data_IF_736197791667
#
_entry.id   IF_736197791667
#
_cell.length_a   1.000
_cell.length_b   1.000
_cell.length_c   1.000
_cell.angle_alpha   90.00
_cell.angle_beta   90.00
_cell.angle_gamma   90.00
#
_symmetry.space_group_name_H-M   'P 1'
#
loop_
_entity.id
_entity.type
_entity.pdbx_description
1 polymer ?
#
# COMPACT_ATOMS: atom_id res chain seq x y z
N UNK A 1 -30.56 -27.53 -5.54
CA UNK A 1 -29.00 -27.05 -6.07
C UNK A 1 -28.32 -26.13 -4.93
N UNK A 2 -27.41 -27.17 -4.04
CA UNK A 2 -26.32 -25.81 -3.10
C UNK A 2 -25.34 -24.70 -4.33
N UNK A 3 -25.50 -23.83 -4.07
CA UNK A 3 -25.19 -22.65 -4.86
C UNK A 3 -23.61 -22.43 -4.62
N UNK A 4 -23.67 -22.72 -5.88
CA UNK A 4 -21.96 -22.84 -6.72
C UNK A 4 -21.03 -22.33 -6.20
N UNK A 5 -19.95 -22.10 -5.87
CA UNK A 5 -19.27 -21.08 -5.03
C UNK A 5 -18.35 -20.24 -6.20
N UNK A 6 -18.74 -18.69 -6.08
CA UNK A 6 -18.51 -17.37 -6.97
C UNK A 6 -17.01 -17.76 -6.83
N UNK A 7 -16.55 -18.20 -6.86
CA UNK A 7 -14.65 -18.11 -6.84
C UNK A 7 -14.17 -18.78 -7.98
N UNK A 8 -15.06 -18.81 -9.25
CA UNK A 8 -14.37 -18.64 -10.48
C UNK A 8 -15.00 -17.46 -11.00
N UNK A 9 -15.19 -16.56 -10.60
CA UNK A 9 -15.28 -14.93 -11.63
C UNK A 9 -13.53 -14.32 -11.78
N UNK A 10 -12.81 -14.40 -10.74
CA UNK A 10 -11.55 -13.83 -11.08
C UNK A 10 -10.30 -14.60 -9.73
N UNK A 11 -9.57 -15.27 -10.33
CA UNK A 11 -8.80 -15.62 -9.67
C UNK A 11 -7.55 -14.83 -8.96
N UNK A 12 -7.39 -14.15 -8.00
CA UNK A 12 -6.36 -13.05 -7.49
C UNK A 12 -7.01 -11.74 -7.61
N UNK A 13 -7.65 -11.81 -8.14
CA UNK A 13 -8.70 -10.03 -8.32
C UNK A 13 -9.09 -9.99 -6.19
N UNK A 14 -8.56 -8.75 -5.60
CA UNK A 14 -9.05 -8.31 -4.67
C UNK A 14 -10.26 -7.87 -4.86
N UNK A 15 -11.17 -8.33 -3.94
CA UNK A 15 -13.11 -8.32 -3.66
C UNK A 15 -13.02 -7.90 -2.19
N UNK A 16 -14.55 -6.92 -2.84
CA UNK A 16 -15.19 -6.25 -1.37
C UNK A 16 -16.33 -6.64 -1.82
N UNK A 17 -17.98 -7.03 -0.99
CA UNK A 17 -19.08 -7.05 -1.15
C UNK A 17 -19.50 -5.43 -0.53
N UNK A 18 -20.60 -4.89 -1.84
CA UNK A 18 -21.08 -3.94 -1.84
C UNK A 18 -22.08 -3.61 -1.63
N UNK A 19 -23.36 -3.32 -0.26
CA UNK A 19 -24.66 -3.21 0.06
C UNK A 19 -24.73 -1.98 -0.48
N UNK A 20 -25.31 -1.74 -1.64
CA UNK A 20 -25.35 -0.66 -2.03
C UNK A 20 -26.91 0.06 -1.54
N UNK A 21 -27.47 1.31 -1.63
CA UNK A 21 -28.72 2.09 -1.20
C UNK A 21 -29.18 1.31 0.53
N UNK A 22 -28.26 1.52 0.83
CA UNK A 22 -28.29 1.64 3.10
C UNK A 22 -29.48 3.00 3.04
N UNK A 23 -29.82 3.88 2.50
CA UNK A 23 -30.87 4.67 2.99
C UNK A 23 -31.66 4.10 2.71
N UNK A 24 -31.97 2.77 1.77
CA UNK A 24 -33.67 2.23 1.99
C UNK A 24 -33.48 0.83 2.82
N UNK A 25 -32.94 1.13 3.87
CA UNK A 25 -32.78 -0.10 4.65
C UNK A 25 -33.98 -0.44 5.19
N UNK A 26 -34.75 0.11 5.00
CA UNK A 26 -36.42 -0.34 5.78
C UNK A 26 -37.19 -0.87 4.87
N UNK A 27 -36.58 -1.25 3.14
CA UNK A 27 -37.40 -1.80 2.35
C UNK A 27 -36.38 -2.96 1.59
N UNK A 28 -35.40 -3.28 2.97
CA UNK A 28 -34.32 -4.39 2.39
C UNK A 28 -34.91 -5.77 2.37
N UNK A 29 -34.48 -6.07 0.83
CA UNK A 29 -34.44 -7.53 0.60
C UNK A 29 -33.92 -8.57 1.15
N UNK A 30 -32.48 -8.48 1.42
CA UNK A 30 -31.17 -8.49 2.15
C UNK A 30 -30.98 -8.06 3.53
N UNK A 31 -31.30 -9.72 4.70
CA UNK A 31 -30.92 -9.27 5.99
C UNK A 31 -29.65 -8.82 5.85
N UNK A 32 -28.44 -8.09 6.96
CA UNK A 32 -27.65 -7.36 6.90
C UNK A 32 -26.48 -8.52 7.55
N UNK A 33 -27.38 -9.71 8.24
CA UNK A 33 -26.56 -10.58 8.59
C UNK A 33 -26.13 -11.61 7.50
N UNK A 34 -27.44 -11.87 6.76
CA UNK A 34 -27.66 -12.81 5.51
C UNK A 34 -25.89 -12.15 4.43
N UNK A 35 -26.26 -10.88 4.29
CA UNK A 35 -24.71 -10.04 3.41
C UNK A 35 -23.67 -10.71 4.07
N UNK A 36 -23.66 -10.12 5.37
CA UNK A 36 -21.79 -10.65 5.83
C UNK A 36 -21.72 -12.02 6.05
N UNK A 37 -22.64 -12.92 6.02
CA UNK A 37 -22.64 -14.52 6.11
C UNK A 37 -21.71 -14.60 5.05
N UNK A 38 -22.38 -14.26 3.72
CA UNK A 38 -22.20 -14.24 2.55
C UNK A 38 -20.48 -13.81 2.28
N UNK A 39 -20.76 -13.03 2.65
CA UNK A 39 -19.48 -12.11 2.80
C UNK A 39 -18.05 -12.78 3.46
N UNK A 40 -18.09 -13.18 4.24
CA UNK A 40 -17.16 -14.00 5.31
C UNK A 40 -16.77 -15.41 4.32
N UNK A 41 -17.91 -16.04 3.57
CA UNK A 41 -17.90 -17.48 2.80
C UNK A 41 -16.94 -17.15 1.90
N UNK A 42 -17.41 -16.09 1.53
CA UNK A 42 -16.10 -15.93 0.23
C UNK A 42 -15.28 -15.04 0.77
N UNK A 43 -14.68 -14.83 1.77
CA UNK A 43 -13.28 -14.12 2.18
C UNK A 43 -13.41 -12.31 1.97
N UNK A 44 -14.44 -12.13 1.52
CA UNK A 44 -14.58 -10.46 1.22
C UNK A 44 -15.20 -10.07 2.40
N UNK A 45 -14.63 -8.63 2.32
CA UNK A 45 -14.89 -7.82 3.58
C UNK A 45 -16.49 -7.07 3.05
N UNK A 46 -17.57 -6.99 4.05
CA UNK A 46 -18.64 -6.18 3.65
C UNK A 46 -18.94 -4.77 3.94
N UNK A 47 -19.15 -4.37 2.97
CA UNK A 47 -20.00 -2.61 3.61
C UNK A 47 -21.18 -2.36 3.17
N UNK A 48 -22.16 -1.82 3.76
CA UNK A 48 -23.32 -0.95 3.58
C UNK A 48 -23.08 0.36 3.39
N UNK A 49 -23.15 1.04 1.87
CA UNK A 49 -23.05 2.18 1.57
C UNK A 49 -24.51 3.04 0.97
N UNK A 50 -24.21 4.24 1.32
CA UNK A 50 -25.40 5.17 0.23
C UNK A 50 -24.47 6.34 -0.25
N UNK A 51 -24.47 5.87 -1.63
CA UNK A 51 -23.98 7.39 -2.61
C UNK A 51 -25.15 8.33 -2.41
N UNK A 52 -26.23 8.58 -2.23
CA UNK A 52 -27.01 9.35 -1.77
C UNK A 52 -26.69 10.46 -0.72
N UNK A 53 -26.16 9.35 0.78
CA UNK A 53 -26.22 10.75 1.80
C UNK A 53 -24.95 10.23 2.05
N UNK A 54 -23.63 10.14 0.90
CA UNK A 54 -22.19 10.22 0.72
C UNK A 54 -22.15 8.75 2.50
N UNK A 55 -22.07 7.84 2.61
CA UNK A 55 -22.17 7.15 3.37
C UNK A 55 -20.98 6.31 3.22
N UNK A 56 -20.51 5.53 3.86
CA UNK A 56 -19.43 4.11 3.27
C UNK A 56 -18.72 4.21 2.38
N UNK A 57 -19.21 5.15 1.18
CA UNK A 57 -18.79 5.30 -0.05
C UNK A 57 -17.05 5.04 0.11
N UNK A 58 -15.91 6.45 0.79
CA UNK A 58 -14.53 6.51 0.96
C UNK A 58 -14.08 5.25 1.65
N UNK A 59 -14.95 4.59 2.64
CA UNK A 59 -14.19 3.63 3.33
C UNK A 59 -14.01 2.18 2.55
N UNK A 60 -15.13 2.11 2.01
CA UNK A 60 -15.18 0.98 1.24
C UNK A 60 -14.27 1.01 -0.37
N UNK A 61 -13.80 2.31 -0.65
CA UNK A 61 -12.88 2.09 -1.49
C UNK A 61 -11.27 2.03 -1.26
N UNK A 62 -11.46 2.56 0.44
CA UNK A 62 -9.77 2.53 0.90
C UNK A 62 -9.43 1.80 2.27
N UNK A 63 -10.66 0.27 1.66
CA UNK A 63 -10.52 -0.54 2.07
C UNK A 63 -9.76 -1.29 0.93
N UNK A 64 -10.97 -1.45 -0.26
CA UNK A 64 -10.66 -1.64 -1.44
C UNK A 64 -9.12 -1.76 -1.71
N UNK A 65 -8.57 -0.21 -1.28
CA UNK A 65 -7.25 -0.11 -2.12
C UNK A 65 -6.38 -0.90 -0.47
N UNK A 66 -6.25 -0.71 0.13
CA UNK A 66 -5.66 -1.46 0.95
C UNK A 66 -5.25 -2.95 1.17
N UNK A 67 -6.20 -3.32 0.53
CA UNK A 67 -6.74 -5.05 0.18
C UNK A 67 -5.30 -5.28 -1.00
N UNK A 68 -5.58 -4.19 -2.10
CA UNK A 68 -4.70 -4.34 -3.19
C UNK A 68 -3.44 -4.38 -2.52
N UNK A 69 -3.06 -3.28 -1.96
CA UNK A 69 -1.52 -2.97 -1.54
C UNK A 69 -0.91 -3.26 -0.72
N UNK A 70 -1.80 -4.29 0.04
CA UNK A 70 -1.40 -5.41 1.14
C UNK A 70 -1.02 -6.67 -0.19
N UNK A 71 -2.04 -7.24 -0.89
CA UNK A 71 -1.87 -8.21 -1.40
C UNK A 71 -0.64 -8.35 -2.75
N UNK A 72 0.08 -6.77 -2.94
CA UNK A 72 0.91 -6.76 -4.04
C UNK A 72 2.00 -6.80 -3.60
N UNK A 73 2.27 -6.61 -2.39
CA UNK A 73 3.80 -6.27 -1.30
C UNK A 73 3.75 -5.09 -1.48
N UNK A 74 2.97 -4.12 -2.14
CA UNK A 74 3.49 -2.79 -2.33
C UNK A 74 3.66 -1.84 -1.07
N UNK A 75 3.56 -2.03 -0.30
CA UNK A 75 3.69 -1.52 1.41
C UNK A 75 5.16 -0.69 1.25
N UNK A 76 6.11 -1.31 0.45
CA UNK A 76 8.31 -1.11 0.80
C UNK A 76 7.58 -0.14 -0.49
N UNK A 77 6.97 0.05 -1.55
CA UNK A 77 6.79 0.81 -2.63
C UNK A 77 6.21 1.86 -2.53
N UNK A 78 5.23 2.15 -1.64
CA UNK A 78 4.73 3.12 -1.25
C UNK A 78 5.57 4.04 -0.49
N UNK A 79 6.56 3.91 0.07
CA UNK A 79 7.58 5.01 0.10
C UNK A 79 7.02 6.23 -1.20
N UNK A 80 6.90 7.51 -0.91
CA UNK A 80 7.36 8.34 -2.23
C UNK A 80 8.01 8.34 -2.38
N UNK A 81 8.05 7.90 -3.65
CA UNK A 81 9.20 7.96 -4.71
C UNK A 81 8.81 9.27 -4.78
N UNK A 82 8.75 10.33 -4.40
CA UNK A 82 9.23 11.62 -4.72
C UNK A 82 10.13 12.23 -4.98
N UNK A 83 10.50 11.31 -6.58
CA UNK A 83 11.34 12.27 -7.57
C UNK A 83 10.50 13.70 -7.88
N UNK A 84 10.70 14.54 -6.95
CA UNK A 84 9.97 15.60 -7.17
C UNK A 84 10.29 16.52 -8.55
N UNK A 85 11.20 16.31 -8.92
CA UNK A 85 11.50 16.74 -10.02
C UNK A 85 12.32 15.86 -11.02
N UNK A 86 12.61 16.51 -12.57
CA UNK A 86 13.59 15.58 -13.41
C UNK A 86 14.97 15.62 -12.65
N UNK A 87 15.23 16.79 -12.26
CA UNK A 87 16.70 17.07 -11.78
C UNK A 87 16.71 15.94 -10.32
N UNK A 88 16.04 15.49 -9.70
CA UNK A 88 16.35 14.71 -8.65
C UNK A 88 16.50 13.39 -8.71
N UNK A 89 15.48 13.13 -9.96
CA UNK A 89 15.89 11.56 -10.94
C UNK A 89 17.41 11.59 -11.72
N UNK A 90 17.79 13.08 -12.19
CA UNK A 90 18.76 12.64 -12.99
C UNK A 90 20.19 12.85 -12.07
N UNK A 91 19.76 13.47 -10.81
CA UNK A 91 21.04 13.29 -9.66
C UNK A 91 21.10 12.27 -8.76
N UNK A 92 19.91 11.31 -8.91
CA UNK A 92 19.76 9.81 -8.42
C UNK A 92 21.05 8.90 -9.76
N UNK A 93 20.41 9.46 -10.46
CA UNK A 93 20.81 8.46 -11.77
C UNK A 93 22.46 8.64 -11.67
N UNK A 94 22.70 9.91 -11.30
CA UNK A 94 24.33 10.07 -12.09
C UNK A 94 25.08 9.40 -10.89
N UNK A 95 24.72 9.98 -9.81
CA UNK A 95 25.42 9.50 -8.09
C UNK A 95 25.02 8.20 -7.86
N UNK A 96 24.76 7.12 -8.75
CA UNK A 96 24.21 5.95 -8.46
C UNK A 96 25.21 5.14 -9.38
N UNK A 97 25.99 5.65 -10.31
CA UNK A 97 26.66 5.00 -11.01
C UNK A 97 28.32 6.13 -11.10
N UNK A 98 28.02 6.90 -10.30
CA UNK A 98 29.59 7.79 -10.59
C UNK A 98 30.00 7.94 -8.68
N UNK A 99 30.99 7.24 -8.89
CA UNK A 99 31.54 7.44 -7.31
C UNK A 99 31.89 9.09 -7.27
N UNK A 100 32.00 9.61 -5.84
CA UNK A 100 31.81 10.86 -5.15
C UNK A 100 33.18 11.75 -5.86
N UNK A 101 33.99 11.23 -5.79
CA UNK A 101 35.93 11.75 -5.99
C UNK A 101 35.98 11.85 -7.34
N UNK A 102 35.17 11.02 -8.66
CA UNK A 102 35.04 11.31 -9.99
C UNK A 102 33.79 12.33 -10.08
N UNK A 103 33.10 12.81 -9.50
CA UNK A 103 31.90 13.80 -10.13
C UNK A 103 32.22 15.54 -10.47
N UNK A 104 33.99 15.46 -9.98
CA UNK A 104 34.50 16.40 -10.22
C UNK A 104 35.70 16.08 -11.80
N UNK A 105 35.23 14.97 -12.55
CA UNK A 105 36.33 14.63 -13.25
C UNK A 105 34.52 14.75 -14.77
N UNK A 106 33.46 15.14 -14.11
CA UNK A 106 32.57 15.33 -15.18
C UNK A 106 32.35 16.67 -16.39
N UNK A 107 32.22 16.28 -17.35
CA UNK A 107 31.95 17.66 -18.48
C UNK A 107 30.98 18.27 -17.67
N UNK A 108 30.84 19.17 -16.93
CA UNK A 108 29.44 19.36 -16.27
C UNK A 108 29.82 20.63 -15.56
N UNK A 109 28.67 22.10 -14.96
CA UNK A 109 29.14 23.14 -14.66
C UNK A 109 29.55 22.95 -13.44
N UNK A 110 30.34 23.50 -13.09
CA UNK A 110 30.52 23.52 -11.20
C UNK A 110 29.47 23.22 -9.99
N UNK A 111 28.31 24.18 -10.87
CA UNK A 111 26.65 24.04 -10.07
C UNK A 111 26.18 23.27 -9.61
N UNK A 112 26.41 22.10 -10.92
CA UNK A 112 25.82 20.84 -11.12
C UNK A 112 26.75 19.68 -10.68
N UNK A 113 27.69 19.91 -10.22
CA UNK A 113 28.57 19.36 -9.51
C UNK A 113 28.58 19.31 -8.24
N UNK A 114 28.60 20.66 -7.68
CA UNK A 114 28.38 21.02 -6.00
C UNK A 114 26.74 20.17 -5.79
N UNK A 115 25.90 20.50 -6.89
CA UNK A 115 24.70 19.90 -6.28
C UNK A 115 24.37 18.22 -6.17
N UNK A 116 25.30 17.54 -7.22
CA UNK A 116 25.60 16.27 -7.25
C UNK A 116 26.09 15.54 -6.22
N UNK A 117 27.35 16.73 -4.94
CA UNK A 117 28.41 15.96 -4.08
C UNK A 117 27.00 16.04 -2.88
N UNK A 118 26.40 17.04 -2.83
CA UNK A 118 25.40 17.70 -2.07
C UNK A 118 24.77 15.92 -2.40
N UNK A 119 24.07 16.24 -3.09
CA UNK A 119 22.62 15.44 -3.10
C UNK A 119 23.50 13.65 -2.44
N UNK A 120 24.16 13.47 -3.19
CA UNK A 120 24.86 12.15 -2.62
C UNK A 120 25.65 12.20 -1.18
N UNK A 121 25.55 13.32 -0.59
CA UNK A 121 25.99 13.15 1.15
C UNK A 121 24.26 13.32 1.34
N UNK A 122 23.66 14.16 1.15
CA UNK A 122 22.29 13.69 1.84
C UNK A 122 21.63 13.01 2.00
N UNK A 123 21.65 11.72 0.99
CA UNK A 123 20.97 10.96 0.41
C UNK A 123 21.44 9.60 0.94
N UNK A 124 23.00 9.39 1.75
CA UNK A 124 23.54 8.29 2.00
C UNK A 124 24.34 7.37 1.39
N UNK A 125 24.30 7.98 -0.54
CA UNK A 125 24.41 7.04 -1.58
C UNK A 125 25.90 6.78 -1.89
N UNK A 126 26.83 7.17 -1.29
CA UNK A 126 28.58 7.44 -0.91
C UNK A 126 28.79 6.05 -0.34
N UNK A 127 27.81 5.86 0.54
CA UNK A 127 28.16 4.27 1.54
C UNK A 127 27.70 2.82 0.70
N UNK A 128 27.12 2.74 -0.31
CA UNK A 128 26.88 1.87 -1.23
C UNK A 128 27.59 1.17 -2.49
N UNK A 129 28.20 1.77 -2.62
CA UNK A 129 29.39 1.96 -4.24
C UNK A 129 31.09 1.01 -3.21
N UNK A 130 31.12 1.10 -2.33
CA UNK A 130 31.89 0.62 -1.88
C UNK A 130 32.45 -1.07 -1.77
N UNK A 131 31.40 -1.72 -1.99
CA UNK A 131 31.60 -2.99 -2.75
C UNK A 131 30.96 -3.02 -4.15
N UNK A 132 32.36 -3.70 -4.85
CA UNK A 132 32.40 -3.78 -6.30
C UNK A 132 30.94 -4.79 -6.74
N UNK A 133 29.41 -4.50 -6.54
CA UNK A 133 28.60 -5.40 -7.49
C UNK A 133 28.28 -4.22 -8.64
N UNK A 134 28.83 -4.75 -10.07
CA UNK A 134 28.08 -4.88 -11.06
C UNK A 134 26.67 -4.55 -10.87
N UNK A 135 26.17 -3.43 -11.72
CA UNK A 135 24.75 -3.89 -11.88
C UNK A 135 24.34 -4.62 -12.92
N UNK A 136 23.43 -5.74 -12.06
CA UNK A 136 22.35 -6.73 -12.03
C UNK A 136 21.05 -6.05 -12.21
N UNK A 137 20.57 -5.96 -12.88
CA UNK A 137 19.25 -5.74 -12.96
C UNK A 137 18.16 -6.85 -12.34
N UNK A 138 18.43 -7.10 -10.55
CA UNK A 138 17.45 -8.49 -10.30
C UNK A 138 17.79 -8.14 -8.95
N UNK A 139 16.52 -8.12 -8.17
CA UNK A 139 15.89 -7.86 -6.99
C UNK A 139 16.64 -8.34 -5.61
N UNK A 140 16.40 -6.77 -4.90
CA UNK A 140 17.44 -7.20 -3.74
C UNK A 140 15.95 -7.87 -2.51
N UNK A 141 16.28 -8.93 -2.93
CA UNK A 141 16.32 -10.30 -1.78
C UNK A 141 16.95 -10.57 -0.84
N UNK A 142 17.10 -10.59 0.45
CA UNK A 142 18.19 -10.53 1.52
C UNK A 142 18.91 -9.54 1.97
N UNK A 143 18.88 -8.89 2.96
CA UNK A 143 18.70 -10.44 3.93
C UNK A 143 19.97 -9.89 5.28
N UNK A 144 19.84 -8.98 6.17
CA UNK A 144 20.53 -8.82 7.78
C UNK A 144 20.65 -9.78 8.72
N UNK A 145 21.77 -11.08 8.69
CA UNK A 145 21.24 -11.60 9.87
C UNK A 145 21.82 -11.03 11.12
N UNK A 146 20.75 -11.08 12.30
CA UNK A 146 21.51 -10.51 13.62
C UNK A 146 20.64 -11.21 14.47
N UNK A 147 21.74 -11.76 15.70
CA UNK A 147 21.81 -13.40 16.68
C UNK A 147 20.22 -12.75 17.42
N UNK A 148 20.11 -14.22 17.12
CA UNK A 148 19.10 -15.17 18.47
C UNK A 148 18.55 -14.81 20.08
N UNK A 149 17.78 -14.76 19.87
CA UNK A 149 16.93 -15.30 21.77
C UNK A 149 16.07 -15.59 21.27
N UNK A 150 16.00 -16.46 21.96
CA UNK A 150 14.81 -17.47 21.80
C UNK A 150 13.69 -16.87 23.13
N UNK A 151 12.23 -16.74 22.68
CA UNK A 151 11.55 -17.06 23.40
C UNK A 151 9.63 -17.08 22.74
N UNK A 152 9.27 -18.12 22.73
CA UNK A 152 7.65 -18.06 22.73
C UNK A 152 6.67 -18.14 21.92
N UNK A 153 6.06 -18.64 21.18
CA UNK A 153 4.74 -18.66 20.42
C UNK A 153 3.84 -17.89 21.11
N UNK A 154 2.71 -16.45 20.44
CA UNK A 154 1.16 -16.91 20.79
C UNK A 154 0.77 -15.83 19.11
N UNK A 155 -0.21 -16.24 18.92
CA UNK A 155 -0.99 -15.46 17.59
C UNK A 155 -2.17 -14.45 18.26
N UNK A 156 -1.98 -13.52 17.82
CA UNK A 156 -3.36 -12.43 17.68
C UNK A 156 -3.03 -11.36 16.28
N UNK A 157 -3.96 -11.47 15.58
CA UNK A 157 -3.99 -10.44 14.60
C UNK A 157 -4.75 -8.75 15.26
N UNK A 158 -4.21 -7.93 14.12
CA UNK A 158 -3.61 -6.79 15.11
C UNK A 158 -5.83 -6.25 15.15
N UNK A 159 -6.12 -5.79 16.09
CA UNK A 159 -7.49 -5.20 16.30
C UNK A 159 -7.63 -4.28 14.93
N UNK A 160 -8.84 -4.60 14.61
CA UNK A 160 -9.56 -3.70 13.58
C UNK A 160 -10.24 -2.27 14.46
N UNK A 161 -9.89 -1.33 13.91
CA UNK A 161 -10.37 0.03 14.26
C UNK A 161 -11.92 0.21 15.04
N UNK A 162 -11.84 0.60 15.86
CA UNK A 162 -12.73 0.68 17.00
C UNK A 162 -13.98 1.16 16.22
N UNK A 163 -15.23 0.42 16.37
CA UNK A 163 -16.67 0.57 15.99
C UNK A 163 -17.19 1.20 16.84
N UNK A 164 -16.76 2.68 16.99
CA UNK A 164 -17.62 4.08 17.73
C UNK A 164 -19.38 4.05 16.75
N UNK A 165 -19.69 3.22 16.29
CA UNK A 165 -20.96 3.75 16.09
C UNK A 165 -21.70 4.71 16.99
N UNK A 166 -21.49 6.23 16.39
CA UNK A 166 -22.31 7.02 16.95
C UNK A 166 -23.74 6.85 16.20
N UNK A 167 -24.52 6.43 16.71
CA UNK A 167 -26.07 6.74 16.42
C UNK A 167 -26.54 7.94 16.28
N UNK A 168 -26.17 8.50 14.92
CA UNK A 168 -26.73 9.92 14.42
C UNK A 168 -28.34 9.35 13.83
N UNK A 169 -28.98 9.78 14.74
CA UNK A 169 -30.53 9.32 14.34
C UNK A 169 -31.20 10.32 12.95
N UNK A 170 -31.14 10.21 12.05
CA UNK A 170 -31.91 10.31 10.91
C UNK A 170 -32.83 11.05 11.58
N UNK A 171 -33.36 12.79 12.00
CA UNK A 171 -34.62 13.08 11.62
C UNK A 171 -35.02 14.16 10.76
N UNK A 172 -36.04 13.47 9.56
CA UNK A 172 -36.61 13.87 8.47
C UNK A 172 -37.51 14.91 9.27
N UNK A 173 -37.11 16.44 9.11
CA UNK A 173 -38.26 17.37 8.64
C UNK A 173 -39.00 17.63 7.72
#
# INVERSE_FOLDING_TARGET
MPPSPSHQHAPGVPRILVGNRLHLAFKRQVPTEQARAYAEKNGMTFFEVSPLCNFNVIESFTELSRIVLMRHGMEKFWKPNRVFTLQDLCCRAIVSCTPVHLIDKLPLPVAIKSHLKSFSMANGMNAVMMHGRSYSLANAAGGSKGNSLKRSKSIKPPQSPPQNCTRNNCKIS
#
